data_IF_557933419558
#
_entry.id   IF_557933419558
#
_cell.length_a   1.000
_cell.length_b   1.000
_cell.length_c   1.000
_cell.angle_alpha   90.00
_cell.angle_beta   90.00
_cell.angle_gamma   90.00
#
_symmetry.space_group_name_H-M   'P 1'
#
loop_
_entity.id
_entity.type
_entity.pdbx_description
1 polymer ?
#
# COMPACT_ATOMS: atom_id res chain seq x y z
N UNK A 1 -37.57 1.04 17.42
CA UNK A 1 -36.74 1.34 18.81
C UNK A 1 -36.58 -0.26 19.31
N UNK A 2 -35.27 -0.58 19.20
CA UNK A 2 -34.80 -1.86 19.84
C UNK A 2 -33.02 -1.50 20.01
N UNK A 3 -32.81 -0.68 20.99
CA UNK A 3 -31.27 -0.35 21.20
C UNK A 3 -30.83 -1.46 22.03
N UNK A 4 -29.28 -2.37 21.67
CA UNK A 4 -28.47 -3.04 21.97
C UNK A 4 -27.45 -2.11 22.66
N UNK A 5 -27.39 -2.08 24.64
CA UNK A 5 -26.76 -1.51 25.25
C UNK A 5 -25.60 -2.70 25.12
N UNK A 6 -24.42 -1.85 24.84
CA UNK A 6 -22.84 -2.49 25.07
C UNK A 6 -22.56 -2.33 26.65
N UNK A 7 -22.37 -3.41 27.55
CA UNK A 7 -22.26 -3.93 28.75
C UNK A 7 -20.77 -3.60 28.94
N UNK A 8 -19.84 -2.54 29.30
CA UNK A 8 -18.56 -2.22 29.35
C UNK A 8 -17.77 -2.68 30.67
N UNK A 9 -17.27 -4.07 30.14
CA UNK A 9 -16.13 -4.67 31.41
C UNK A 9 -15.29 -4.17 31.73
N UNK A 10 -15.55 -3.77 33.06
CA UNK A 10 -14.37 -3.52 33.74
C UNK A 10 -13.52 -4.09 34.80
N UNK A 11 -12.67 -4.46 34.35
CA UNK A 11 -11.68 -5.18 34.79
C UNK A 11 -10.92 -4.35 36.21
N UNK A 12 -11.07 -5.22 37.38
CA UNK A 12 -10.14 -4.53 38.23
C UNK A 12 -8.53 -4.39 37.98
N UNK A 13 -7.53 -3.50 38.28
CA UNK A 13 -6.45 -4.22 38.74
C UNK A 13 -5.86 -4.32 40.08
N UNK A 14 -5.64 -5.06 40.21
CA UNK A 14 -5.11 -5.56 41.46
C UNK A 14 -3.11 -4.80 41.40
N UNK A 15 -2.91 -4.19 42.22
CA UNK A 15 -1.74 -3.60 42.42
C UNK A 15 -0.94 -4.15 43.44
N UNK A 16 0.25 -4.99 43.43
CA UNK A 16 1.29 -5.57 44.22
C UNK A 16 2.25 -4.40 44.05
N UNK A 17 3.24 -4.47 45.19
CA UNK A 17 4.05 -3.56 45.35
C UNK A 17 5.89 -3.65 44.99
N UNK A 18 5.95 -2.66 44.37
CA UNK A 18 8.22 -2.50 44.53
C UNK A 18 8.43 -2.97 42.89
N UNK A 19 9.03 -2.41 42.53
CA UNK A 19 10.69 -2.71 41.41
C UNK A 19 10.09 -1.55 40.16
N UNK A 20 11.21 -1.03 40.33
CA UNK A 20 11.04 -0.41 38.91
C UNK A 20 11.65 -0.88 37.96
N UNK A 21 10.89 -1.19 36.68
CA UNK A 21 11.93 -1.46 35.38
C UNK A 21 10.79 -0.71 34.32
N UNK A 22 11.72 -0.37 33.85
CA UNK A 22 11.41 0.57 32.32
C UNK A 22 10.62 0.35 31.69
N UNK A 23 9.21 0.43 31.44
CA UNK A 23 8.17 -0.01 30.83
C UNK A 23 8.39 0.32 29.45
N UNK A 24 9.66 -0.33 28.65
CA UNK A 24 9.72 0.14 26.76
C UNK A 24 8.21 -0.35 26.74
N UNK A 25 7.59 -0.04 26.00
CA UNK A 25 6.02 -0.42 25.34
C UNK A 25 6.77 -1.35 24.22
N UNK A 26 6.76 -2.22 24.10
CA UNK A 26 6.25 -3.46 23.43
C UNK A 26 5.08 -3.22 22.56
N UNK A 27 4.75 -2.26 21.84
CA UNK A 27 3.41 -1.85 21.05
C UNK A 27 3.49 -3.17 20.07
N UNK A 28 3.16 -4.72 20.15
CA UNK A 28 2.84 -5.78 19.74
C UNK A 28 1.51 -5.48 19.42
N UNK A 29 0.99 -4.78 18.07
CA UNK A 29 -0.75 -4.76 18.01
C UNK A 29 -1.06 -6.27 17.00
N UNK A 30 -2.25 -6.85 17.61
CA UNK A 30 -2.56 -8.14 16.70
C UNK A 30 -3.02 -8.14 15.77
N UNK A 31 -2.45 -8.39 14.74
CA UNK A 31 -3.42 -8.60 13.34
C UNK A 31 -4.61 -9.75 13.28
N UNK A 32 -6.30 -9.37 13.23
CA UNK A 32 -7.06 -10.26 13.02
C UNK A 32 -6.86 -10.99 11.72
N UNK A 33 -6.48 -11.67 11.39
CA UNK A 33 -6.48 -12.42 10.39
C UNK A 33 -7.21 -14.01 10.55
N UNK A 34 -8.22 -14.30 9.87
CA UNK A 34 -8.77 -15.55 9.87
C UNK A 34 -7.77 -17.12 9.04
N UNK A 35 -6.75 -16.81 9.36
CA UNK A 35 -5.33 -17.52 8.50
C UNK A 35 -3.94 -16.71 8.82
N UNK A 36 -3.01 -17.44 9.26
CA UNK A 36 -1.66 -16.95 8.91
C UNK A 36 -1.42 -17.29 7.43
N UNK A 37 -0.78 -16.17 6.85
CA UNK A 37 0.26 -16.21 5.45
C UNK A 37 1.47 -16.15 6.24
N UNK A 38 2.56 -16.50 5.36
CA UNK A 38 4.13 -15.92 5.73
C UNK A 38 4.65 -16.77 6.71
N UNK A 39 4.05 -17.59 6.93
CA UNK A 39 4.56 -18.88 8.14
C UNK A 39 5.57 -20.23 7.49
N UNK A 40 6.42 -20.55 7.22
CA UNK A 40 6.72 -21.68 7.26
C UNK A 40 5.61 -22.98 8.02
N UNK A 41 5.37 -24.14 7.03
CA UNK A 41 4.76 -25.04 7.56
C UNK A 41 5.21 -26.17 8.33
N UNK A 42 5.41 -26.39 9.44
CA UNK A 42 5.50 -28.29 9.92
C UNK A 42 4.74 -28.89 9.41
N UNK A 43 5.56 -29.60 8.14
CA UNK A 43 4.98 -30.89 7.56
C UNK A 43 4.80 -30.73 6.15
N UNK A 44 5.95 -32.01 5.13
CA UNK A 44 5.82 -31.90 4.06
C UNK A 44 4.36 -32.64 3.21
N UNK A 45 3.92 -33.15 3.86
CA UNK A 45 2.84 -33.63 2.78
C UNK A 45 1.58 -32.66 2.11
N UNK A 46 1.24 -32.02 2.90
CA UNK A 46 -0.24 -30.88 2.52
C UNK A 46 0.24 -30.08 1.50
N UNK A 47 1.81 -29.94 1.65
CA UNK A 47 2.43 -28.38 0.79
C UNK A 47 2.05 -28.70 -0.80
N UNK A 48 2.53 -29.80 -1.01
CA UNK A 48 2.13 -30.67 -2.67
C UNK A 48 0.81 -30.44 -3.01
N UNK A 49 -0.04 -31.02 -2.27
CA UNK A 49 -1.42 -30.98 -2.93
C UNK A 49 -1.80 -29.69 -3.25
N UNK A 50 -1.36 -28.76 -1.95
CA UNK A 50 -2.16 -27.39 -2.40
C UNK A 50 -1.64 -26.62 -3.21
N UNK A 51 -0.57 -26.61 -3.55
CA UNK A 51 0.58 -26.55 -4.86
C UNK A 51 -0.50 -26.63 -6.16
N UNK A 52 -0.56 -27.71 -6.38
CA UNK A 52 -1.22 -28.48 -7.54
C UNK A 52 -2.69 -27.87 -7.89
N UNK A 53 -3.50 -28.33 -6.32
CA UNK A 53 -4.86 -27.63 -6.56
C UNK A 53 -5.06 -26.29 -6.86
N UNK A 54 -4.26 -24.94 -5.95
CA UNK A 54 -4.42 -23.64 -6.52
C UNK A 54 -3.64 -23.09 -7.34
N UNK A 55 -3.46 -23.47 -8.79
CA UNK A 55 -3.02 -23.44 -9.59
C UNK A 55 -2.75 -24.25 -10.69
N UNK A 56 -3.55 -25.20 -11.04
CA UNK A 56 -3.90 -25.82 -12.04
C UNK A 56 -4.54 -25.31 -12.88
N UNK A 57 -4.19 -25.11 -14.20
CA UNK A 57 -4.16 -24.22 -15.56
C UNK A 57 -4.44 -22.74 -15.41
N UNK A 58 -3.35 -21.95 -14.75
CA UNK A 58 -2.71 -20.44 -14.57
C UNK A 58 -1.45 -21.08 -15.83
N UNK A 59 -1.94 -19.99 -16.77
CA UNK A 59 -0.71 -19.76 -17.90
C UNK A 59 0.08 -18.06 -17.37
N UNK A 60 0.69 -17.83 -17.22
CA UNK A 60 1.60 -16.73 -17.17
C UNK A 60 1.15 -16.08 -18.62
N UNK A 61 1.06 -14.59 -18.21
CA UNK A 61 0.83 -13.85 -19.96
C UNK A 61 1.98 -12.56 -19.46
N UNK A 62 2.22 -12.29 -20.94
CA UNK A 62 3.28 -11.04 -21.09
C UNK A 62 2.46 -9.90 -20.31
N UNK A 63 2.64 -9.19 -19.53
CA UNK A 63 2.21 -7.78 -19.01
C UNK A 63 2.60 -6.89 -20.35
N UNK A 64 1.72 -6.10 -20.32
CA UNK A 64 1.61 -5.33 -21.22
C UNK A 64 2.75 -4.05 -21.27
N UNK A 65 3.16 -4.09 -19.73
CA UNK A 65 4.49 -3.34 -19.93
C UNK A 65 5.37 -4.02 -18.73
N UNK A 66 6.72 -4.37 -18.93
CA UNK A 66 7.77 -5.04 -17.48
C UNK A 66 7.75 -4.45 -16.54
N UNK A 67 7.20 -5.02 -15.45
CA UNK A 67 6.99 -4.47 -13.75
C UNK A 67 8.41 -4.31 -13.79
N UNK A 68 8.52 -2.34 -13.54
CA UNK A 68 9.86 -2.32 -12.92
C UNK A 68 10.39 -2.78 -11.26
N UNK A 69 9.75 -3.40 -11.15
CA UNK A 69 9.80 -3.74 -9.47
C UNK A 69 8.75 -5.37 -9.26
N UNK A 70 8.93 -6.60 -9.02
CA UNK A 70 8.33 -7.68 -8.56
C UNK A 70 8.76 -8.37 -7.71
N UNK A 71 8.74 -8.32 -6.32
CA UNK A 71 9.94 -8.98 -5.52
C UNK A 71 9.69 -10.95 -5.74
N UNK A 72 10.97 -11.40 -6.50
CA UNK A 72 10.86 -12.96 -6.36
C UNK A 72 10.76 -13.37 -4.19
N UNK A 73 9.53 -13.56 -4.35
CA UNK A 73 9.50 -14.26 -2.68
C UNK A 73 10.52 -15.35 -2.22
N UNK A 74 11.44 -15.02 -1.64
CA UNK A 74 12.71 -16.13 -1.28
C UNK A 74 13.80 -15.89 -1.39
N UNK A 75 14.35 -14.94 -1.29
CA UNK A 75 15.99 -14.19 -1.22
C UNK A 75 16.16 -13.17 -0.88
N UNK A 76 17.27 -12.66 0.07
CA UNK A 76 17.48 -11.47 0.50
C UNK A 76 18.22 -10.87 -0.66
N UNK A 77 17.69 -11.35 -2.33
CA UNK A 77 18.09 -10.18 -3.49
C UNK A 77 17.31 -9.10 -3.48
N UNK A 78 17.90 -8.06 -4.02
CA UNK A 78 17.31 -7.10 -4.18
C UNK A 78 15.95 -7.00 -5.23
N UNK A 79 15.10 -6.32 -5.02
CA UNK A 79 13.89 -6.25 -5.93
C UNK A 79 14.31 -6.30 -7.30
N UNK A 80 14.88 -7.12 -8.11
CA UNK A 80 14.93 -6.54 -9.84
C UNK A 80 13.39 -6.54 -10.53
N UNK A 81 13.40 -6.17 -11.60
CA UNK A 81 12.53 -6.67 -12.44
C UNK A 81 12.50 -7.94 -12.66
N UNK A 82 11.16 -8.45 -12.35
CA UNK A 82 11.13 -9.54 -13.44
C UNK A 82 10.04 -9.59 -14.43
N UNK A 83 10.35 -10.55 -15.18
CA UNK A 83 9.33 -10.90 -16.54
C UNK A 83 8.31 -11.35 -16.14
N UNK A 84 7.06 -10.55 -17.11
CA UNK A 84 6.11 -11.28 -16.21
C UNK A 84 5.31 -12.80 -16.60
N UNK A 85 6.35 -13.41 -17.32
CA UNK A 85 6.27 -14.53 -18.14
C UNK A 85 6.84 -15.75 -16.74
N UNK A 86 6.95 -15.03 -16.31
CA UNK A 86 7.94 -15.82 -14.44
C UNK A 86 6.69 -15.99 -13.76
N UNK A 87 5.17 -15.27 -13.87
CA UNK A 87 4.76 -15.09 -12.14
C UNK A 87 3.67 -16.07 -12.65
N UNK A 88 4.66 -17.34 -12.43
CA UNK A 88 3.88 -18.93 -12.78
C UNK A 88 3.22 -19.24 -11.16
N UNK A 89 2.61 -20.57 -11.31
CA UNK A 89 1.96 -20.81 -10.14
C UNK A 89 3.06 -21.02 -8.96
N UNK A 90 3.95 -21.73 -9.10
CA UNK A 90 4.95 -21.35 -8.22
C UNK A 90 5.67 -19.47 -7.70
N UNK A 91 5.69 -19.23 -8.32
CA UNK A 91 5.34 -17.36 -7.71
C UNK A 91 4.65 -17.43 -7.03
N UNK A 92 3.27 -17.71 -7.13
CA UNK A 92 2.22 -17.02 -6.46
C UNK A 92 2.07 -18.22 -5.31
N UNK A 93 2.54 -19.12 -5.57
CA UNK A 93 2.54 -20.16 -3.77
C UNK A 93 3.60 -19.60 -3.00
N UNK A 94 5.13 -19.10 -3.77
CA UNK A 94 6.33 -18.48 -2.95
C UNK A 94 5.46 -17.35 -1.98
N UNK A 95 5.23 -16.17 -2.90
CA UNK A 95 4.46 -14.99 -2.76
C UNK A 95 3.56 -15.89 -1.28
N UNK A 96 2.54 -16.37 -1.58
CA UNK A 96 1.32 -16.39 0.38
C UNK A 96 2.37 -17.10 0.96
N UNK A 97 3.53 -17.44 1.05
CA UNK A 97 4.33 -18.60 1.96
C UNK A 97 5.86 -17.69 2.28
N UNK A 98 6.37 -16.50 1.77
CA UNK A 98 7.70 -16.08 2.22
C UNK A 98 6.97 -14.24 2.41
N UNK A 99 7.19 -13.82 3.76
CA UNK A 99 7.16 -12.32 3.85
C UNK A 99 7.27 -11.92 2.78
N UNK A 100 6.41 -10.69 2.74
CA UNK A 100 6.35 -9.47 1.85
C UNK A 100 7.76 -8.73 2.25
N UNK A 101 8.70 -8.47 1.11
CA UNK A 101 9.71 -7.45 1.51
C UNK A 101 9.52 -6.24 1.23
N UNK A 102 8.73 -5.35 1.68
CA UNK A 102 7.68 -4.19 1.15
C UNK A 102 8.73 -2.88 0.79
N UNK A 103 10.36 -2.93 1.99
CA UNK A 103 10.82 -1.74 2.35
C UNK A 103 11.85 -1.79 1.05
N UNK A 104 12.59 -3.04 0.85
CA UNK A 104 13.94 -2.89 0.00
C UNK A 104 12.99 -2.57 -1.38
N UNK A 105 12.43 -2.70 -1.84
CA UNK A 105 10.88 -2.47 -3.39
C UNK A 105 10.59 -0.99 -3.21
N UNK A 106 10.68 -0.34 -1.72
CA UNK A 106 10.27 0.88 -1.82
C UNK A 106 11.58 1.75 -2.28
N UNK A 107 12.79 1.54 -0.99
CA UNK A 107 13.55 1.88 -1.40
C UNK A 107 14.35 2.07 -2.60
N UNK A 108 14.39 0.93 -3.68
CA UNK A 108 15.31 0.87 -4.83
C UNK A 108 13.73 1.68 -5.93
N UNK A 109 12.53 1.86 -5.76
CA UNK A 109 12.14 2.70 -6.61
C UNK A 109 11.55 4.15 -5.96
N UNK A 110 12.58 4.58 -5.09
CA UNK A 110 12.69 5.58 -5.06
C UNK A 110 13.96 6.39 -5.98
N UNK A 111 14.54 5.59 -6.32
CA UNK A 111 15.65 5.91 -7.40
C UNK A 111 15.20 6.59 -8.71
N UNK A 112 14.29 5.31 -9.16
CA UNK A 112 13.81 5.40 -10.27
C UNK A 112 11.84 6.02 -10.96
N UNK A 113 11.47 6.29 -9.61
CA UNK A 113 10.05 6.50 -9.83
C UNK A 113 9.94 8.22 -8.81
N UNK A 114 9.30 8.83 -9.70
CA UNK A 114 9.28 10.09 -8.90
C UNK A 114 7.55 10.51 -8.08
N UNK A 115 7.04 9.38 -8.02
CA UNK A 115 5.84 9.21 -7.34
C UNK A 115 5.13 7.73 -7.29
N UNK A 116 4.28 7.86 -6.20
CA UNK A 116 4.16 7.12 -5.53
C UNK A 116 2.38 6.83 -5.89
N UNK A 117 1.62 5.19 -6.07
CA UNK A 117 0.26 5.79 -5.91
C UNK A 117 -0.44 4.07 -5.23
N UNK A 118 -0.94 4.61 -3.97
CA UNK A 118 -1.30 3.15 -2.99
C UNK A 118 -2.56 3.03 -3.54
N UNK A 119 -3.31 1.98 -4.84
CA UNK A 119 -4.20 1.44 -5.28
C UNK A 119 -4.55 0.60 -4.22
N UNK A 120 -6.16 0.96 -3.94
CA UNK A 120 -6.90 0.59 -2.59
C UNK A 120 -8.18 0.58 -1.83
N UNK A 121 -8.88 0.02 -1.37
CA UNK A 121 -9.86 0.35 -0.45
C UNK A 121 -9.67 1.38 0.68
N UNK A 122 -8.55 1.40 1.26
CA UNK A 122 -7.97 2.10 2.18
C UNK A 122 -6.33 2.06 2.23
N UNK A 123 -5.52 3.41 2.72
CA UNK A 123 -4.38 3.33 2.71
C UNK A 123 -3.84 2.78 3.99
N UNK A 124 -3.14 1.43 3.77
CA UNK A 124 -2.21 0.58 4.35
C UNK A 124 -0.76 0.55 4.32
N UNK A 125 -0.27 0.66 3.48
CA UNK A 125 0.72 1.04 2.82
C UNK A 125 1.29 2.32 2.78
N UNK A 126 0.76 3.57 3.00
CA UNK A 126 1.17 4.95 2.65
C UNK A 126 1.82 5.26 3.80
N UNK A 127 1.80 4.80 4.78
CA UNK A 127 2.70 4.93 6.21
C UNK A 127 4.07 4.29 6.43
N UNK A 128 4.26 3.30 5.88
CA UNK A 128 5.68 2.24 5.64
C UNK A 128 6.31 2.59 4.45
N UNK A 129 5.39 3.34 3.18
CA UNK A 129 6.11 4.14 2.55
C UNK A 129 6.40 4.99 2.84
N UNK A 130 5.93 6.12 2.86
CA UNK A 130 6.25 7.31 3.06
C UNK A 130 7.76 7.06 4.62
N UNK A 131 7.92 6.65 5.55
CA UNK A 131 8.80 6.11 6.39
C UNK A 131 9.67 5.65 5.58
N UNK A 132 10.05 4.79 4.30
CA UNK A 132 10.72 4.09 3.68
C UNK A 132 11.66 5.10 2.88
N UNK A 133 10.86 6.30 2.46
CA UNK A 133 10.70 7.41 2.03
C UNK A 133 12.01 8.55 2.12
N UNK A 134 11.40 8.75 3.39
CA UNK A 134 12.26 9.64 4.58
C UNK A 134 13.98 9.42 4.22
N UNK A 135 13.36 7.92 5.13
CA UNK A 135 15.01 7.27 5.15
C UNK A 135 16.00 6.99 4.23
N UNK A 136 15.77 7.51 3.31
CA UNK A 136 16.19 7.71 1.65
C UNK A 136 17.01 8.93 1.26
N UNK A 137 15.78 10.01 1.76
CA UNK A 137 16.01 11.15 1.35
C UNK A 137 15.26 11.67 0.31
N UNK A 138 13.85 10.87 0.09
CA UNK A 138 13.13 11.12 -1.24
C UNK A 138 11.53 11.45 -0.01
N UNK A 139 11.83 11.77 0.94
CA UNK A 139 9.96 12.38 1.48
C UNK A 139 9.41 13.38 0.95
N UNK A 140 10.13 14.34 -0.14
CA UNK A 140 9.56 15.15 -0.55
C UNK A 140 8.66 14.73 -1.49
N UNK A 141 8.99 12.88 -2.22
CA UNK A 141 8.15 12.45 -3.02
C UNK A 141 6.33 12.24 -3.22
N UNK A 142 5.70 12.82 -3.85
CA UNK A 142 4.33 12.49 -4.19
C UNK A 142 3.79 11.38 -3.62
N UNK A 143 3.51 11.13 -2.38
CA UNK A 143 2.62 10.08 -2.63
C UNK A 143 0.84 9.97 -2.01
N UNK A 144 0.47 9.58 -2.64
CA UNK A 144 -1.47 9.86 -2.54
C UNK A 144 -1.82 8.26 -2.63
N UNK A 145 -2.87 7.97 -1.98
CA UNK A 145 -4.18 7.02 -2.00
C UNK A 145 -5.50 7.15 -2.60
N UNK A 146 -5.66 5.95 -3.33
CA UNK A 146 -6.95 6.24 -4.15
C UNK A 146 -8.47 6.30 -3.26
N UNK A 147 -8.43 5.63 -2.25
CA UNK A 147 -9.83 5.43 -1.81
C UNK A 147 -9.36 5.44 -0.21
N UNK A 148 -10.12 5.41 1.08
CA UNK A 148 -10.65 5.72 2.40
C UNK A 148 -11.60 5.17 3.09
N UNK A 149 -11.34 3.76 3.93
CA UNK A 149 -12.29 3.36 4.60
C UNK A 149 -13.78 4.96 5.08
N UNK A 150 -14.42 4.90 5.60
CA UNK A 150 -15.55 5.69 5.87
C UNK A 150 -15.57 7.19 4.95
N UNK A 151 -15.24 6.96 3.61
CA UNK A 151 -15.12 8.19 3.11
C UNK A 151 -15.98 8.10 1.94
N UNK A 152 -16.97 8.64 1.45
CA UNK A 152 -17.17 8.50 -0.61
C UNK A 152 -15.98 8.28 -1.38
N UNK A 153 -16.77 7.55 -1.91
CA UNK A 153 -15.17 6.82 -2.78
C UNK A 153 -15.37 7.63 -3.96
N UNK A 154 -15.96 8.01 -4.57
CA UNK A 154 -15.79 8.88 -5.88
C UNK A 154 -15.48 10.71 -5.41
N UNK A 155 -15.53 10.86 -4.03
CA UNK A 155 -15.16 12.11 -3.41
C UNK A 155 -13.50 12.18 -3.42
N UNK A 156 -13.42 10.52 -2.47
CA UNK A 156 -12.00 10.57 -2.27
C UNK A 156 -10.85 10.38 -3.03
N UNK A 157 -11.57 9.82 -4.52
CA UNK A 157 -10.69 9.62 -5.62
C UNK A 157 -10.13 10.61 -6.46
N UNK A 158 -11.62 11.90 -6.50
CA UNK A 158 -11.37 13.27 -7.37
C UNK A 158 -10.71 13.87 -6.36
N UNK A 159 -10.84 13.78 -5.39
CA UNK A 159 -9.48 14.43 -4.34
C UNK A 159 -7.74 13.39 -4.49
N UNK A 160 -7.55 12.31 -4.68
CA UNK A 160 -6.65 11.68 -4.88
C UNK A 160 -6.17 12.24 -6.44
N UNK A 161 -6.96 12.72 -7.25
CA UNK A 161 -6.54 13.12 -8.38
C UNK A 161 -6.32 14.36 -8.72
N UNK A 162 -6.89 15.48 -7.92
CA UNK A 162 -6.29 16.76 -7.53
C UNK A 162 -5.52 17.11 -7.22
N UNK A 163 -5.17 15.89 -5.66
CA UNK A 163 -3.56 16.22 -5.21
C UNK A 163 -2.67 15.60 -6.08
N UNK A 164 -2.86 15.27 -6.75
CA UNK A 164 -1.67 14.27 -7.75
C UNK A 164 -1.58 15.16 -9.05
N UNK A 165 -2.23 15.98 -9.26
CA UNK A 165 -2.57 17.21 -10.30
C UNK A 165 -1.52 18.33 -9.46
N UNK A 166 -2.15 18.60 -8.34
CA UNK A 166 -1.43 19.95 -7.50
C UNK A 166 0.01 19.34 -6.96
N UNK A 167 0.63 18.68 -7.11
CA UNK A 167 1.80 17.69 -7.59
C UNK A 167 2.72 17.55 -8.23
N UNK A 168 2.17 18.07 -9.57
CA UNK A 168 2.40 18.08 -10.97
C UNK A 168 2.00 16.76 -12.31
N UNK A 169 1.57 15.71 -11.57
CA UNK A 169 1.26 14.67 -11.94
C UNK A 169 0.51 15.32 -13.30
N UNK A 170 0.85 14.69 -14.49
CA UNK A 170 -0.46 15.03 -15.89
C UNK A 170 -1.00 14.05 -15.97
N UNK A 171 -2.63 13.81 -15.81
CA UNK A 171 -3.30 12.87 -16.79
C UNK A 171 -3.21 13.22 -17.64
N UNK A 172 -3.38 11.97 -18.64
CA UNK A 172 -3.28 12.21 -20.33
C UNK A 172 -4.34 12.15 -20.84
N UNK A 173 -5.81 12.27 -19.99
CA UNK A 173 -7.16 11.90 -20.58
C UNK A 173 -7.55 12.97 -20.31
N UNK A 174 -8.07 13.92 -21.55
CA UNK A 174 -9.25 14.87 -21.77
C UNK A 174 -10.89 13.74 -21.66
N UNK A 175 -10.83 12.16 -21.58
CA UNK A 175 -11.85 11.75 -21.95
C UNK A 175 -12.68 11.27 -20.40
N UNK A 176 -11.87 11.46 -19.48
CA UNK A 176 -12.62 11.51 -17.52
C UNK A 176 -13.41 13.02 -17.95
N UNK A 177 -12.88 14.30 -18.91
CA UNK A 177 -13.94 15.15 -18.12
C UNK A 177 -14.59 15.22 -19.91
N UNK A 178 -14.35 14.83 -20.60
CA UNK A 178 -15.35 14.52 -22.28
C UNK A 178 -16.73 14.73 -22.06
N UNK A 179 -17.41 14.43 -21.05
CA UNK A 179 -19.04 14.88 -20.74
C UNK A 179 -19.12 16.44 -19.91
N UNK A 180 -18.09 16.94 -19.36
CA UNK A 180 -18.28 17.66 -18.75
C UNK A 180 -18.06 19.03 -19.20
N UNK A 181 -17.98 18.62 -20.75
CA UNK A 181 -17.39 20.38 -21.87
C UNK A 181 -18.27 21.36 -21.42
N UNK A 182 -18.63 21.79 -20.27
CA UNK A 182 -18.97 23.40 -20.15
C UNK A 182 -17.45 24.33 -20.11
N UNK A 183 -17.43 24.81 -20.73
CA UNK A 183 -16.11 25.79 -21.66
C UNK A 183 -16.13 27.14 -20.84
N UNK A 184 -15.92 27.09 -19.30
CA UNK A 184 -15.63 28.37 -18.55
C UNK A 184 -15.21 29.22 -18.71
N UNK A 185 -14.80 29.99 -18.82
CA UNK A 185 -13.29 30.96 -19.18
C UNK A 185 -12.91 31.15 -17.86
N UNK A 186 -11.87 30.87 -17.22
CA UNK A 186 -11.48 31.07 -15.89
C UNK A 186 -10.95 32.92 -15.84
N UNK A 187 -11.13 33.03 -15.37
CA UNK A 187 -9.95 34.72 -14.88
C UNK A 187 -8.25 34.35 -15.08
N UNK A 188 -7.42 34.98 -15.28
CA UNK A 188 -6.40 35.19 -15.54
C UNK A 188 -5.85 34.90 -14.53
N UNK A 189 -4.45 33.83 -13.95
CA UNK A 189 -4.22 33.99 -12.78
C UNK A 189 -3.53 35.60 -12.55
N UNK A 190 -3.80 35.66 -11.23
CA UNK A 190 -3.44 36.98 -10.60
C UNK A 190 -1.83 36.90 -10.55
N UNK A 191 -1.20 37.82 -11.33
CA UNK A 191 0.00 38.01 -10.68
C UNK A 191 0.51 38.51 -9.85
N UNK A 192 1.80 37.42 -9.36
CA UNK A 192 2.34 37.88 -8.18
C UNK A 192 3.32 39.22 -8.41
N UNK A 193 2.44 40.49 -7.57
CA UNK A 193 3.36 41.77 -7.58
C UNK A 193 4.08 41.46 -6.49
N UNK A 194 5.25 41.25 -6.61
CA UNK A 194 6.05 41.32 -5.73
C UNK A 194 6.43 43.13 -5.48
N UNK A 195 6.04 43.75 -4.27
CA UNK A 195 5.69 44.94 -3.60
C UNK A 195 7.68 44.91 -3.39
N UNK A 196 8.19 46.14 -3.85
CA UNK A 196 9.60 46.61 -4.17
C UNK A 196 8.94 47.74 -2.90
N UNK A 197 9.48 47.32 -1.70
CA UNK A 197 9.81 48.06 -0.73
C UNK A 197 10.73 48.09 -0.24
#
# INVERSE_FOLDING_TARGET
MHGRRYRRGGGRLRRGPGGGGDLRPSASDRLRVPFLRHRPCRGGGAVRTGRDHASAGYRALPLHRRPRAAVAGGGRAPASPLDGTSLDADYWYRNLRHGVLLEPVVRRLAEASGAFVEVGPHPVLSVPMRETLESVGAGDRPLVHTLQRDQDPGDRFLAALAEAHCQGWRSTGGAFWAGAAATSTCPPTPSSVAGTG
#
